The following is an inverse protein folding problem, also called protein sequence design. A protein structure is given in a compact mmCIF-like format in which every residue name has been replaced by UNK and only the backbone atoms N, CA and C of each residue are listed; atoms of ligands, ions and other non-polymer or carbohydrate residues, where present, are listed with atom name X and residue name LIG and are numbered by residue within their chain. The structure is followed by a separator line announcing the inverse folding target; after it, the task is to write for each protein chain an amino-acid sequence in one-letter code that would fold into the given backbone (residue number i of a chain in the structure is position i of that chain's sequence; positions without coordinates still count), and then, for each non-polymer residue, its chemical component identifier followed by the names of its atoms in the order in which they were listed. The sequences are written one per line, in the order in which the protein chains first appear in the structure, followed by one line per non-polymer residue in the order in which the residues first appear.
data_IF_195557300725
#
_entry.id   IF_195557300725
#
_cell.length_a   1.000
_cell.length_b   1.000
_cell.length_c   1.000
_cell.angle_alpha   90.00
_cell.angle_beta   90.00
_cell.angle_gamma   90.00
#
_symmetry.space_group_name_H-M   'P 1'
#
loop_
_entity.id
_entity.type
_entity.pdbx_description
1 polymer ?
#
# COMPACT_ATOMS: atom_id res chain seq x y z
N UNK A 1 -8.09 24.93 -47.13
CA UNK A 1 -7.86 25.31 -46.07
C UNK A 1 -8.53 25.27 -44.76
N UNK A 2 -8.44 24.26 -44.17
CA UNK A 2 -9.32 23.94 -42.82
C UNK A 2 -9.19 25.47 -42.13
N UNK A 3 -10.31 26.22 -42.07
CA UNK A 3 -10.61 27.38 -41.29
C UNK A 3 -10.47 26.95 -39.74
N UNK A 4 -9.07 27.13 -39.04
CA UNK A 4 -9.61 26.66 -37.84
C UNK A 4 -9.99 28.14 -36.67
N UNK A 5 -11.12 28.05 -36.75
CA UNK A 5 -11.77 28.95 -35.89
C UNK A 5 -11.77 28.35 -34.40
N UNK A 6 -10.66 29.15 -34.02
CA UNK A 6 -10.14 28.88 -32.67
C UNK A 6 -11.95 29.32 -32.13
N UNK A 7 -11.88 28.56 -30.84
CA UNK A 7 -13.17 29.23 -30.33
C UNK A 7 -12.80 30.15 -29.48
N UNK A 8 -13.38 31.79 -30.45
CA UNK A 8 -13.30 32.60 -29.37
C UNK A 8 -14.10 32.92 -28.24
N UNK A 9 -14.69 31.84 -27.59
CA UNK A 9 -15.82 32.11 -26.26
C UNK A 9 -14.78 30.92 -25.40
N UNK A 10 -13.41 30.65 -25.39
CA UNK A 10 -12.93 29.87 -24.33
C UNK A 10 -12.80 31.02 -23.28
N UNK A 11 -14.08 30.72 -22.05
CA UNK A 11 -14.35 31.31 -21.10
C UNK A 11 -14.52 32.80 -20.72
N UNK A 12 -15.45 33.05 -20.98
CA UNK A 12 -15.58 34.46 -20.75
C UNK A 12 -14.98 35.78 -19.84
N UNK A 13 -14.97 35.08 -18.60
CA UNK A 13 -13.86 35.43 -17.40
C UNK A 13 -12.84 35.73 -17.84
N UNK A 14 -11.70 34.99 -18.73
CA UNK A 14 -10.47 34.43 -18.70
C UNK A 14 -10.10 35.69 -19.84
N UNK A 15 -11.31 36.28 -20.62
CA UNK A 15 -10.88 37.37 -21.60
C UNK A 15 -11.12 38.46 -21.29
N UNK A 16 -11.74 38.64 -19.76
CA UNK A 16 -11.56 40.03 -19.37
C UNK A 16 -10.88 40.29 -18.18
N UNK A 17 -9.83 39.07 -18.21
CA UNK A 17 -8.51 39.42 -17.08
C UNK A 17 -7.02 40.34 -17.65
N UNK A 18 -6.44 40.72 -16.77
CA UNK A 18 -5.46 40.93 -17.81
C UNK A 18 -4.20 40.06 -17.48
N UNK A 19 -3.39 39.68 -19.20
CA UNK A 19 -2.92 38.22 -19.51
C UNK A 19 -1.91 37.77 -18.13
N UNK A 20 -1.76 38.80 -17.41
CA UNK A 20 -0.39 37.92 -16.08
C UNK A 20 -1.58 37.03 -15.20
N UNK A 21 -2.57 37.39 -14.95
CA UNK A 21 -3.71 37.04 -14.16
C UNK A 21 -4.08 35.98 -14.92
N UNK A 22 -4.71 35.58 -16.46
CA UNK A 22 -5.24 34.44 -17.01
C UNK A 22 -4.49 33.05 -16.15
N UNK A 23 -3.06 33.09 -15.98
CA UNK A 23 -2.48 31.82 -15.94
C UNK A 23 -2.82 31.35 -14.69
N UNK A 24 -3.03 31.97 -13.54
CA UNK A 24 -3.52 31.71 -12.01
C UNK A 24 -4.79 31.37 -12.38
N UNK A 25 -5.64 31.91 -13.14
CA UNK A 25 -7.29 32.08 -12.89
C UNK A 25 -7.31 30.74 -13.83
N UNK A 26 -6.47 30.15 -14.73
CA UNK A 26 -6.66 28.28 -15.72
C UNK A 26 -6.55 27.57 -14.51
N UNK A 27 -5.63 28.04 -13.91
CA UNK A 27 -4.88 27.00 -12.90
C UNK A 27 -5.68 26.35 -11.41
N UNK A 28 -6.11 27.83 -11.23
CA UNK A 28 -6.86 27.12 -9.85
C UNK A 28 -8.86 27.18 -10.58
N UNK A 29 -9.01 28.14 -11.26
CA UNK A 29 -10.97 28.18 -10.89
C UNK A 29 -11.13 27.01 -12.75
N UNK A 30 -10.25 26.60 -12.98
CA UNK A 30 -10.38 25.14 -14.33
C UNK A 30 -10.31 24.39 -13.97
N UNK A 31 -8.45 24.27 -14.17
CA UNK A 31 -7.39 23.16 -14.06
C UNK A 31 -7.71 22.32 -12.53
N UNK A 32 -7.83 22.88 -11.44
CA UNK A 32 -8.29 22.51 -10.29
C UNK A 32 -9.46 21.44 -10.25
N UNK A 33 -10.83 22.21 -10.55
CA UNK A 33 -11.86 21.61 -10.47
C UNK A 33 -11.99 20.50 -10.92
N UNK A 34 -11.51 20.29 -12.45
CA UNK A 34 -11.36 19.85 -13.87
C UNK A 34 -10.35 18.47 -12.92
N UNK A 35 -9.14 18.25 -12.63
CA UNK A 35 -8.04 17.37 -11.76
C UNK A 35 -9.31 16.76 -11.14
N UNK A 36 -9.78 17.60 -10.37
CA UNK A 36 -10.33 16.60 -8.79
C UNK A 36 -11.44 16.01 -9.28
N UNK A 37 -12.55 16.04 -10.55
CA UNK A 37 -13.37 15.43 -10.99
C UNK A 37 -12.83 13.86 -11.75
N UNK A 38 -11.36 14.30 -12.41
CA UNK A 38 -10.67 13.13 -12.68
C UNK A 38 -10.26 12.35 -11.79
N UNK A 39 -9.36 12.43 -10.32
CA UNK A 39 -8.82 12.11 -9.86
C UNK A 39 -7.25 11.92 -9.59
N UNK A 40 -6.54 13.00 -10.48
CA UNK A 40 -5.37 12.28 -11.13
C UNK A 40 -4.30 13.39 -9.70
N UNK A 41 -3.35 12.10 -9.38
CA UNK A 41 -2.36 12.44 -8.47
C UNK A 41 -1.46 13.73 -8.62
N UNK A 42 -1.97 15.03 -9.41
CA UNK A 42 -0.68 15.70 -9.61
C UNK A 42 -1.64 16.85 -8.45
N UNK A 43 -2.69 16.70 -7.75
CA UNK A 43 -2.47 18.11 -6.60
C UNK A 43 -2.19 17.53 -5.62
N UNK A 44 -0.87 18.78 -5.41
CA UNK A 44 -0.19 19.27 -4.31
C UNK A 44 -0.68 20.30 -4.36
N UNK A 45 -1.75 20.34 -2.90
CA UNK A 45 -2.00 21.63 -2.45
C UNK A 45 -1.23 22.60 -2.15
N UNK A 46 -1.19 23.71 -2.33
CA UNK A 46 0.17 24.81 -2.15
C UNK A 46 0.29 24.77 -0.86
N UNK A 47 1.60 24.37 -0.03
CA UNK A 47 1.91 24.14 1.47
C UNK A 47 1.44 25.71 2.12
N UNK A 48 0.71 26.25 2.37
CA UNK A 48 0.23 27.35 2.97
C UNK A 48 0.21 27.13 4.65
N UNK A 49 1.22 27.40 5.02
CA UNK A 49 1.42 27.35 6.81
C UNK A 49 0.59 28.78 7.33
N UNK A 50 -0.67 27.72 7.63
CA UNK A 50 -1.46 28.75 8.68
C UNK A 50 -3.30 27.62 8.87
N UNK A 51 -2.90 27.03 9.15
CA UNK A 51 -3.94 26.20 10.02
C UNK A 51 -4.99 25.17 9.01
N UNK A 52 -4.27 24.54 7.68
CA UNK A 52 -5.25 23.23 7.05
C UNK A 52 -4.23 22.22 7.35
N UNK A 53 -4.50 21.08 8.01
CA UNK A 53 -3.98 19.86 7.98
C UNK A 53 -3.95 19.17 6.57
N UNK A 54 -3.00 18.12 6.18
CA UNK A 54 -2.35 17.31 5.29
C UNK A 54 -4.04 16.71 5.24
N UNK A 55 -4.22 16.16 3.71
CA UNK A 55 -5.72 15.24 3.82
C UNK A 55 -6.06 14.64 4.86
N UNK A 56 -7.20 14.96 5.49
CA UNK A 56 -7.50 13.75 6.52
C UNK A 56 -7.94 12.42 5.93
N UNK A 57 -7.75 12.39 4.83
CA UNK A 57 -7.15 10.95 4.07
C UNK A 57 -6.49 11.12 2.86
N UNK A 58 -4.90 10.82 2.98
CA UNK A 58 -4.51 10.50 2.10
C UNK A 58 -5.02 9.61 0.98
N UNK A 59 -4.59 9.14 -0.12
CA UNK A 59 -4.63 7.77 -0.78
C UNK A 59 -3.73 7.34 -0.39
N UNK A 60 -4.32 6.02 0.23
CA UNK A 60 -3.05 4.98 0.90
C UNK A 60 -2.78 4.23 0.20
N UNK A 61 -1.84 4.34 -0.11
CA UNK A 61 -0.72 3.09 -0.89
C UNK A 61 -2.15 1.84 -0.99
N UNK A 62 -2.46 1.56 -1.78
CA UNK A 62 -3.32 0.16 -1.71
C UNK A 62 -2.44 -0.87 -1.53
N UNK A 63 -1.85 -0.86 -0.11
CA UNK A 63 -1.50 -2.33 0.00
C UNK A 63 -2.44 -3.14 0.60
N UNK A 64 -2.30 -4.44 0.35
CA UNK A 64 -3.03 -5.67 0.73
C UNK A 64 -3.89 -5.17 1.99
N UNK A 65 -5.52 -5.25 1.57
CA UNK A 65 -6.16 -4.55 2.66
C UNK A 65 -6.20 -5.12 3.96
N UNK A 66 -6.00 -4.75 4.72
CA UNK A 66 -5.90 -5.00 6.46
C UNK A 66 -6.54 -3.49 6.67
N UNK A 67 -7.07 -3.80 7.36
CA UNK A 67 -7.19 -3.16 8.47
C UNK A 67 -6.93 -3.32 9.87
N UNK A 68 -6.76 -1.96 10.92
CA UNK A 68 -6.06 -2.47 12.35
C UNK A 68 -4.67 -2.97 12.74
N UNK A 69 -4.05 -2.90 11.75
CA UNK A 69 -2.44 -3.41 11.74
C UNK A 69 -1.98 -3.38 12.40
N UNK A 70 -1.52 -3.88 13.00
CA UNK A 70 -0.13 -4.41 14.31
C UNK A 70 0.90 -5.48 13.70
N UNK A 71 1.50 -5.35 14.60
CA UNK A 71 2.62 -6.12 13.83
C UNK A 71 3.52 -7.22 15.31
N UNK A 72 3.85 -8.23 14.53
CA UNK A 72 4.14 -9.76 15.36
C UNK A 72 5.45 -9.28 14.78
N UNK A 73 6.24 -9.32 16.41
CA UNK A 73 8.04 -9.16 16.48
C UNK A 73 8.81 -9.88 16.35
N UNK A 74 8.33 -11.04 16.66
CA UNK A 74 9.39 -12.27 16.68
C UNK A 74 8.40 -13.49 17.50
N UNK A 75 7.55 -14.12 16.51
CA UNK A 75 6.78 -15.15 17.15
C UNK A 75 7.00 -16.76 16.68
N UNK A 76 6.68 -17.46 17.32
CA UNK A 76 7.10 -18.88 17.38
C UNK A 76 6.21 -19.31 16.46
N UNK A 77 6.53 -20.24 15.22
CA UNK A 77 4.77 -20.51 14.60
C UNK A 77 4.30 -22.14 15.47
N UNK A 78 3.32 -22.56 15.54
CA UNK A 78 2.95 -23.59 16.13
C UNK A 78 3.08 -24.96 15.22
N UNK A 79 3.58 -26.26 15.98
CA UNK A 79 3.98 -26.91 15.21
C UNK A 79 4.93 -27.73 15.37
N UNK A 80 4.91 -29.36 15.56
CA UNK A 80 6.29 -29.68 16.41
C UNK A 80 7.88 -30.17 15.13
N UNK A 81 8.75 -29.18 16.03
CA UNK A 81 9.97 -29.11 15.60
C UNK A 81 10.72 -30.67 15.46
N UNK A 82 10.43 -31.68 14.61
CA UNK A 82 10.91 -32.84 14.45
C UNK A 82 12.13 -33.38 13.79
N UNK A 83 12.41 -32.68 12.73
CA UNK A 83 12.62 -33.48 11.44
C UNK A 83 12.09 -33.42 10.40
N UNK A 84 10.97 -33.87 10.69
CA UNK A 84 9.82 -34.46 9.48
C UNK A 84 8.77 -33.32 9.12
N UNK A 85 8.49 -32.86 10.47
CA UNK A 85 7.00 -32.32 10.33
C UNK A 85 7.31 -30.71 8.91
N UNK A 86 6.59 -30.87 8.19
CA UNK A 86 7.11 -29.35 7.02
C UNK A 86 5.90 -28.17 7.38
N UNK A 87 4.87 -28.44 7.94
CA UNK A 87 3.75 -27.78 8.30
C UNK A 87 3.52 -26.76 9.82
N UNK A 88 3.54 -25.81 9.54
CA UNK A 88 3.58 -24.99 10.76
C UNK A 88 2.32 -23.48 10.53
N UNK A 89 2.19 -23.02 11.52
CA UNK A 89 0.77 -22.22 11.52
C UNK A 89 1.19 -21.12 12.74
N UNK A 90 0.88 -20.04 11.79
CA UNK A 90 0.85 -18.36 12.33
C UNK A 90 -0.05 -18.68 12.88
N UNK A 91 -0.09 -17.79 14.63
CA UNK A 91 -1.40 -17.62 15.36
C UNK A 91 -1.91 -16.30 15.47
N UNK A 92 -1.63 -15.13 14.53
CA UNK A 92 -2.27 -14.27 14.42
C UNK A 92 -3.16 -13.88 13.34
N UNK A 93 -4.14 -13.18 12.95
CA UNK A 93 -5.03 -12.87 12.00
C UNK A 93 -4.40 -12.86 10.84
N UNK A 94 -5.18 -12.35 10.03
CA UNK A 94 -4.64 -12.16 8.63
C UNK A 94 -3.30 -11.49 8.74
N UNK A 95 -2.33 -11.65 8.01
CA UNK A 95 -1.15 -11.71 7.66
C UNK A 95 -1.13 -11.32 6.62
N UNK A 96 -0.23 -9.89 6.26
CA UNK A 96 0.51 -9.14 5.29
C UNK A 96 0.86 -10.06 4.39
N UNK A 97 1.66 -10.95 3.38
CA UNK A 97 2.31 -11.62 3.39
C UNK A 97 3.48 -11.29 2.82
N UNK A 98 3.63 -9.85 1.92
CA UNK A 98 4.14 -9.22 1.72
C UNK A 98 5.68 -8.67 2.67
N UNK A 99 4.83 -8.92 3.94
CA UNK A 99 5.98 -7.90 4.88
C UNK A 99 6.56 -9.18 5.69
N UNK A 100 5.98 -10.38 5.13
CA UNK A 100 6.10 -12.16 6.27
C UNK A 100 8.21 -11.96 5.86
N UNK A 101 9.15 -12.49 6.85
CA UNK A 101 9.98 -12.55 7.19
C UNK A 101 10.22 -14.02 8.10
N UNK A 102 10.53 -14.87 7.74
CA UNK A 102 10.89 -16.48 8.71
C UNK A 102 12.27 -16.81 8.37
N UNK A 103 12.33 -16.84 9.80
CA UNK A 103 14.29 -17.43 9.89
C UNK A 103 13.93 -19.11 10.36
N UNK A 104 14.73 -19.73 10.06
CA UNK A 104 15.47 -21.15 10.94
C UNK A 104 16.21 -21.10 11.27
N UNK A 105 16.93 -21.03 12.38
CA UNK A 105 17.91 -21.37 13.31
C UNK A 105 18.79 -19.78 12.87
N UNK A 106 18.00 -18.77 12.67
CA UNK A 106 18.81 -17.46 11.80
C UNK A 106 19.17 -17.33 10.48
N UNK A 107 18.77 -18.36 9.45
CA UNK A 107 18.90 -18.48 8.09
C UNK A 107 17.94 -18.28 7.70
N UNK A 108 17.60 -16.61 7.09
CA UNK A 108 16.53 -16.35 6.21
C UNK A 108 16.34 -17.16 5.34
N UNK A 109 15.24 -17.79 5.37
CA UNK A 109 13.98 -18.35 4.64
C UNK A 109 13.55 -17.41 3.46
N UNK A 110 13.37 -17.76 1.74
CA UNK A 110 12.67 -17.31 0.94
C UNK A 110 11.59 -18.10 0.72
N UNK A 111 10.52 -17.16 0.52
CA UNK A 111 8.91 -17.42 0.03
C UNK A 111 8.99 -17.92 -1.35
N UNK A 112 8.08 -19.03 -1.56
CA UNK A 112 8.27 -19.57 -3.08
C UNK A 112 9.69 -20.58 -3.53
N UNK A 113 10.69 -20.56 -2.56
CA UNK A 113 11.46 -21.28 -3.01
C UNK A 113 12.03 -22.09 -1.98
N UNK A 114 12.10 -22.60 -0.36
CA UNK A 114 12.15 -22.66 0.76
C UNK A 114 10.75 -23.32 1.56
N UNK A 115 9.80 -22.03 1.35
CA UNK A 115 8.32 -22.37 1.94
C UNK A 115 7.48 -21.85 1.15
N UNK A 116 6.63 -22.48 1.31
CA UNK A 116 4.74 -21.72 0.73
C UNK A 116 3.88 -21.52 1.55
N UNK A 117 3.15 -20.02 1.86
CA UNK A 117 2.39 -20.01 2.75
C UNK A 117 0.78 -19.57 2.02
N UNK A 118 0.02 -20.51 2.78
CA UNK A 118 -1.69 -20.33 2.72
C UNK A 118 -2.59 -20.11 3.57
N UNK A 119 -3.66 -19.71 3.32
CA UNK A 119 -4.65 -19.66 4.52
C UNK A 119 -5.42 -18.12 4.49
N UNK A 120 -6.37 -17.97 5.20
CA UNK A 120 -7.39 -16.43 5.48
C UNK A 120 -6.59 -16.24 6.40
N UNK A 121 -7.56 -16.22 7.61
CA UNK A 121 -7.35 -16.12 8.90
C UNK A 121 -6.24 -16.53 9.88
N UNK A 122 -5.74 -17.64 9.30
CA UNK A 122 -4.75 -18.45 10.43
C UNK A 122 -3.69 -18.93 8.81
N UNK A 123 -2.54 -18.42 8.94
CA UNK A 123 -1.67 -18.72 7.71
C UNK A 123 -0.46 -20.52 7.98
N UNK A 124 -0.76 -20.96 7.32
CA UNK A 124 0.08 -22.21 7.32
C UNK A 124 1.21 -21.96 6.26
N UNK A 125 2.05 -22.01 7.02
CA UNK A 125 3.77 -22.77 6.71
C UNK A 125 3.74 -23.53 6.08
N UNK A 126 4.31 -23.92 5.07
CA UNK A 126 4.24 -24.94 4.64
C UNK A 126 6.12 -24.90 3.84
N UNK A 127 6.78 -25.55 4.52
CA UNK A 127 8.42 -25.82 4.38
C UNK A 127 8.78 -26.78 2.80
N UNK A 128 9.34 -26.58 2.37
CA UNK A 128 9.92 -27.53 1.11
C UNK A 128 10.72 -28.76 1.69
N UNK A 129 11.43 -28.21 2.42
CA UNK A 129 12.35 -29.20 3.24
C UNK A 129 11.78 -29.16 4.82
N UNK A 130 11.98 -30.31 5.68
CA UNK A 130 11.61 -30.19 7.34
C UNK A 130 12.75 -29.56 7.67
N UNK A 131 12.19 -28.53 8.79
CA UNK A 131 13.36 -27.93 9.57
C UNK A 131 13.81 -29.36 10.20
N UNK A 132 15.56 -29.04 10.46
CA UNK A 132 15.96 -30.46 11.55
C UNK A 132 15.51 -30.09 12.89
N UNK A 133 15.75 -31.41 13.46
CA UNK A 133 14.73 -31.81 15.38
C UNK A 133 15.59 -30.71 15.54
N UNK A 134 14.75 -30.08 16.86
CA UNK A 134 14.67 -28.67 17.67
C UNK A 134 15.41 -27.30 16.68
N UNK A 135 15.12 -27.55 15.53
CA UNK A 135 15.32 -25.66 14.84
C UNK A 135 14.60 -24.92 15.77
N UNK A 136 15.15 -23.60 15.41
CA UNK A 136 13.84 -22.82 15.66
C UNK A 136 13.60 -22.02 15.17
N UNK A 137 12.08 -21.31 14.87
CA UNK A 137 11.54 -21.13 13.51
C UNK A 137 11.07 -19.65 14.54
N UNK A 138 11.53 -18.39 13.88
CA UNK A 138 10.74 -17.16 14.30
C UNK A 138 10.22 -16.88 12.71
N UNK A 139 9.04 -16.10 13.08
CA UNK A 139 8.37 -15.51 12.17
C UNK A 139 8.25 -13.84 12.31
N UNK A 140 8.37 -12.94 11.48
CA UNK A 140 8.03 -11.11 11.48
C UNK A 140 7.13 -10.75 10.32
N UNK A 141 6.20 -10.26 10.84
CA UNK A 141 4.92 -9.70 9.62
C UNK A 141 4.42 -8.57 10.64
N UNK A 142 3.62 -8.07 9.52
CA UNK A 142 2.12 -7.46 9.97
C UNK A 142 0.57 -8.02 9.61
N UNK A 143 0.43 -7.92 10.80
CA UNK A 143 -1.31 -8.69 10.44
C UNK A 143 -2.82 -7.87 11.26
N UNK A 144 -3.64 -8.10 10.55
CA UNK A 144 -4.99 -7.49 10.98
C UNK A 144 -6.17 -7.83 10.82
N UNK A 145 -7.23 -7.06 10.47
CA UNK A 145 -8.32 -7.72 9.90
C UNK A 145 -8.57 -7.15 8.42
N UNK A 146 -9.13 -8.12 6.87
CA UNK A 146 -9.72 -7.67 6.49
C UNK A 146 -10.38 -6.45 6.06
N UNK A 147 -9.85 -5.58 5.32
CA UNK A 147 -10.93 -4.49 4.69
C UNK A 147 -12.11 -4.60 4.40
#
# INVERSE_FOLDING_TARGET
MANNTYQTVWNPTLNTLPQNERGYYKLSQIAAPERQKIGTNSYRPLNVVANTVSPTVGHPWTTQALANVNFSGQETPTGNVNGINATFYLANGTVDISTLTITVDDLLQIQNQDYTISGATYQTIQFIDAPSKKSIIYAFYAYGTPA
#
